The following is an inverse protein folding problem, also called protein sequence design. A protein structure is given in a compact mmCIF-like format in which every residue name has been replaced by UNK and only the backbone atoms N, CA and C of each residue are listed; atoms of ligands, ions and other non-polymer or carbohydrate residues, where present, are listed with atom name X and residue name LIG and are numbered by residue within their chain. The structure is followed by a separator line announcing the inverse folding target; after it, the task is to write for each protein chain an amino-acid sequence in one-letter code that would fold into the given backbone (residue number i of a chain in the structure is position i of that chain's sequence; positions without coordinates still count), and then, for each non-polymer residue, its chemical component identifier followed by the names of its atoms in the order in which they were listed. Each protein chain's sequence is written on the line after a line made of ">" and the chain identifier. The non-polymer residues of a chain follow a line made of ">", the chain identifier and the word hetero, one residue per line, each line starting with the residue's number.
data_IF_666867041065
#
_entry.id   IF_666867041065
#
_cell.length_a   1.000
_cell.length_b   1.000
_cell.length_c   1.000
_cell.angle_alpha   90.00
_cell.angle_beta   90.00
_cell.angle_gamma   90.00
#
_symmetry.space_group_name_H-M   'P 1'
#
loop_
_entity.id
_entity.type
_entity.pdbx_description
1 polymer ?
#
# COMPACT_ATOMS: atom_id res chain seq x y z
N UNK A 1 -23.50 5.03 -16.20
CA UNK A 1 -22.75 3.74 -15.89
C UNK A 1 -22.45 3.44 -14.57
N UNK A 2 -22.96 2.08 -14.16
CA UNK A 2 -22.90 1.90 -12.50
C UNK A 2 -21.97 1.44 -12.19
N UNK A 3 -20.67 1.86 -13.08
CA UNK A 3 -18.83 1.91 -12.18
C UNK A 3 -18.13 2.87 -12.71
N UNK A 4 -17.19 2.94 -11.98
CA UNK A 4 -16.22 3.87 -12.46
C UNK A 4 -15.22 2.91 -13.24
N UNK A 5 -15.01 3.30 -14.32
CA UNK A 5 -13.66 2.88 -15.50
C UNK A 5 -12.15 2.61 -14.96
N UNK A 6 -11.51 2.20 -15.29
CA UNK A 6 -9.76 2.22 -15.01
C UNK A 6 -9.71 3.51 -15.97
N UNK A 7 -9.69 3.30 -17.11
CA UNK A 7 -9.45 4.68 -17.91
C UNK A 7 -9.49 6.25 -17.42
N UNK A 8 -10.95 6.05 -16.84
CA UNK A 8 -11.32 7.71 -16.43
C UNK A 8 -10.52 7.59 -15.04
N UNK A 9 -9.84 6.71 -13.92
CA UNK A 9 -9.56 6.36 -13.12
C UNK A 9 -8.12 7.06 -13.98
N UNK A 10 -7.22 6.54 -14.21
CA UNK A 10 -6.00 7.09 -14.94
C UNK A 10 -6.04 8.22 -15.61
N UNK A 11 -6.98 9.00 -16.33
CA UNK A 11 -6.83 9.84 -17.26
C UNK A 11 -7.28 11.04 -15.67
N UNK A 12 -7.39 10.96 -14.45
CA UNK A 12 -7.79 11.74 -13.36
C UNK A 12 -6.07 12.00 -12.54
N UNK A 13 -5.31 10.53 -12.93
CA UNK A 13 -4.18 10.44 -12.15
C UNK A 13 -3.12 11.64 -13.49
N UNK A 14 -3.43 10.80 -14.47
CA UNK A 14 -2.26 11.65 -15.66
C UNK A 14 -2.79 13.38 -15.59
N UNK A 15 -4.10 13.52 -15.01
CA UNK A 15 -3.70 15.38 -14.98
C UNK A 15 -3.04 15.51 -13.65
N UNK A 16 -3.66 15.28 -12.99
CA UNK A 16 -2.53 15.33 -11.52
C UNK A 16 -1.20 15.43 -11.19
N UNK A 17 -0.69 14.64 -12.57
CA UNK A 17 0.95 13.98 -12.39
C UNK A 17 1.24 14.32 -13.91
N UNK A 18 0.58 15.41 -14.49
CA UNK A 18 0.78 15.50 -15.93
C UNK A 18 2.37 15.60 -16.28
N UNK A 19 3.22 16.35 -15.24
CA UNK A 19 4.62 16.88 -15.82
C UNK A 19 5.74 15.20 -15.81
N UNK A 20 5.11 14.21 -14.79
CA UNK A 20 5.65 13.31 -14.60
C UNK A 20 5.10 12.13 -15.44
N UNK A 21 3.64 11.88 -15.70
CA UNK A 21 3.38 10.93 -16.13
C UNK A 21 2.96 11.17 -17.79
N UNK A 22 3.22 12.36 -18.41
CA UNK A 22 2.91 13.07 -19.68
C UNK A 22 4.26 13.67 -19.97
N UNK A 23 4.11 14.45 -19.80
CA UNK A 23 5.76 15.48 -20.11
C UNK A 23 7.12 14.98 -20.40
N UNK A 24 7.20 14.06 -19.31
CA UNK A 24 8.53 14.10 -18.91
C UNK A 24 8.84 12.48 -19.47
N UNK A 25 7.57 11.64 -20.15
CA UNK A 25 7.81 10.61 -21.00
C UNK A 25 7.30 11.28 -22.50
N UNK A 26 7.00 12.50 -22.70
CA UNK A 26 6.95 12.58 -24.28
C UNK A 26 8.52 13.09 -23.93
N UNK A 27 9.56 14.01 -23.40
CA UNK A 27 10.36 14.27 -23.55
C UNK A 27 11.39 13.10 -23.77
N UNK A 28 11.49 11.85 -22.94
CA UNK A 28 12.26 11.08 -22.76
C UNK A 28 12.25 10.02 -24.17
N UNK A 29 11.01 9.41 -24.13
CA UNK A 29 10.16 8.66 -25.54
C UNK A 29 10.52 9.36 -26.89
N UNK A 30 9.88 10.06 -26.94
CA UNK A 30 9.57 11.06 -27.96
C UNK A 30 11.30 11.70 -29.17
N UNK A 31 11.34 12.66 -27.84
CA UNK A 31 12.15 13.76 -28.41
C UNK A 31 13.37 13.06 -28.47
N UNK A 32 13.88 12.74 -27.32
CA UNK A 32 15.45 12.17 -26.56
C UNK A 32 15.35 10.47 -27.55
N UNK A 33 13.72 9.81 -27.76
CA UNK A 33 14.24 8.26 -28.45
C UNK A 33 14.53 7.26 -27.32
N UNK A 34 14.30 7.89 -25.80
CA UNK A 34 14.79 6.96 -24.48
C UNK A 34 13.76 6.04 -24.55
N UNK A 35 12.84 4.91 -24.69
CA UNK A 35 12.38 4.37 -24.62
C UNK A 35 12.44 3.36 -23.10
N UNK A 36 12.24 3.52 -22.15
CA UNK A 36 12.10 2.80 -21.26
C UNK A 36 11.73 1.74 -21.25
N UNK A 37 12.31 0.22 -20.91
CA UNK A 37 11.42 -1.26 -21.20
C UNK A 37 10.11 -1.32 -20.01
N UNK A 38 9.29 -2.24 -20.97
CA UNK A 38 8.20 -1.94 -19.68
C UNK A 38 8.45 -3.02 -18.84
N UNK A 39 8.46 -3.30 -17.40
CA UNK A 39 8.51 -3.51 -16.49
C UNK A 39 7.38 -4.48 -15.63
N UNK A 40 7.46 -5.62 -15.43
CA UNK A 40 6.03 -6.41 -14.62
C UNK A 40 5.68 -5.27 -13.59
N UNK A 41 5.76 -4.76 -13.15
CA UNK A 41 5.48 -3.55 -12.14
C UNK A 41 4.22 -2.22 -13.26
N UNK A 42 4.81 -2.28 -14.18
CA UNK A 42 4.17 -1.08 -15.27
C UNK A 42 3.14 -2.02 -15.88
N UNK A 43 3.27 -3.50 -16.21
CA UNK A 43 2.04 -3.91 -16.39
C UNK A 43 0.81 -4.39 -15.11
N UNK A 44 1.59 -5.37 -14.17
CA UNK A 44 0.24 -4.96 -13.44
C UNK A 44 -0.44 -3.66 -13.10
N UNK A 45 0.53 -2.44 -13.16
CA UNK A 45 -0.19 -1.38 -13.07
C UNK A 45 -1.43 -0.81 -13.88
N UNK A 46 -0.95 -1.36 -15.32
CA UNK A 46 -2.02 -1.33 -16.77
C UNK A 46 -3.07 -2.19 -16.51
N UNK A 47 -3.39 -3.11 -16.08
CA UNK A 47 -4.34 -4.39 -15.84
C UNK A 47 -5.61 -3.72 -14.82
N UNK A 48 -6.11 -2.56 -15.24
CA UNK A 48 -7.17 -1.84 -14.87
C UNK A 48 -8.43 -2.44 -14.32
N UNK A 49 -9.00 -2.76 -13.40
CA UNK A 49 -9.98 -2.75 -12.74
C UNK A 49 -11.43 -2.07 -12.72
N UNK A 50 -12.53 -2.17 -12.75
CA UNK A 50 -13.78 -1.87 -12.59
C UNK A 50 -14.10 -1.53 -11.00
N UNK A 51 -14.62 -0.23 -10.48
CA UNK A 51 -15.22 0.04 -9.22
C UNK A 51 -16.66 -0.09 -9.66
N UNK A 52 -17.26 -0.85 -8.62
CA UNK A 52 -18.90 -0.26 -8.55
C UNK A 52 -18.98 1.31 -8.04
N UNK A 53 -20.02 1.72 -8.71
CA UNK A 53 -20.50 2.87 -8.63
C UNK A 53 -20.48 3.17 -7.21
N UNK A 54 -21.46 2.25 -5.96
CA UNK A 54 -21.43 2.85 -4.81
C UNK A 54 -20.81 2.58 -3.97
N UNK A 55 -19.54 1.59 -4.32
CA UNK A 55 -18.53 1.51 -3.30
C UNK A 55 -17.41 2.96 -4.04
N UNK A 56 -17.66 3.33 -5.20
CA UNK A 56 -16.51 3.97 -5.16
C UNK A 56 -16.94 5.25 -4.14
N UNK A 57 -18.55 5.62 -4.26
CA UNK A 57 -19.01 6.88 -3.86
C UNK A 57 -19.03 6.76 -2.05
N UNK A 58 -19.39 6.02 -1.70
CA UNK A 58 -18.82 5.50 -0.55
C UNK A 58 -18.22 5.47 -0.12
N UNK A 59 -16.84 4.89 -0.64
CA UNK A 59 -15.41 4.95 -0.32
C UNK A 59 -15.08 6.79 0.07
N UNK A 60 -15.01 7.60 -1.24
CA UNK A 60 -14.97 8.56 -1.18
C UNK A 60 -15.52 9.57 0.06
N UNK A 61 -16.79 9.62 0.05
CA UNK A 61 -17.81 10.11 1.21
C UNK A 61 -17.38 9.56 2.47
N UNK A 62 -17.43 8.63 2.89
CA UNK A 62 -17.14 7.96 4.25
C UNK A 62 -15.77 8.20 4.88
N UNK A 63 -15.05 7.40 3.96
CA UNK A 63 -13.29 7.38 4.41
C UNK A 63 -12.49 8.95 3.59
N UNK A 64 -12.78 9.60 2.86
CA UNK A 64 -11.76 10.60 2.49
C UNK A 64 -12.68 12.14 3.41
N UNK A 65 -14.15 12.32 3.12
CA UNK A 65 -14.65 13.67 3.35
C UNK A 65 -15.09 13.47 4.58
N UNK A 66 -16.08 12.59 5.06
CA UNK A 66 -16.55 12.53 6.22
C UNK A 66 -15.61 11.78 7.88
N UNK A 67 -14.71 11.00 7.28
CA UNK A 67 -13.78 10.13 7.90
C UNK A 67 -14.24 9.43 8.84
N UNK A 68 -14.99 8.94 8.29
CA UNK A 68 -15.94 7.84 9.34
C UNK A 68 -15.60 7.44 10.15
N UNK A 69 -14.52 6.50 9.70
CA UNK A 69 -13.79 4.87 10.05
C UNK A 69 -12.89 5.91 11.24
N UNK A 70 -12.02 6.87 11.35
CA UNK A 70 -11.38 7.48 12.63
C UNK A 70 -12.44 8.37 13.33
N UNK A 71 -13.58 8.67 13.12
CA UNK A 71 -14.59 9.25 14.30
C UNK A 71 -15.36 8.15 14.76
N UNK A 72 -15.57 6.68 14.33
CA UNK A 72 -16.02 5.76 14.67
C UNK A 72 -17.26 5.80 14.05
N UNK A 73 -17.95 6.12 13.27
CA UNK A 73 -18.87 6.40 12.69
C UNK A 73 -18.97 5.56 11.13
N UNK A 74 -18.45 4.99 10.73
CA UNK A 74 -18.24 3.79 9.88
C UNK A 74 -19.30 2.82 10.00
N UNK A 75 -19.63 2.11 9.36
CA UNK A 75 -20.76 0.41 9.74
C UNK A 75 -20.47 -0.31 9.16
N UNK A 76 -19.78 -1.33 9.45
CA UNK A 76 -19.48 -2.30 8.49
C UNK A 76 -20.61 -3.61 9.75
N UNK A 77 -21.04 -4.48 8.42
CA UNK A 77 -22.30 -5.41 8.88
C UNK A 77 -23.23 -4.54 10.04
N UNK A 78 -23.68 -3.59 9.53
CA UNK A 78 -24.36 -2.97 10.77
C UNK A 78 -23.88 -2.73 12.27
N UNK A 79 -22.54 -2.85 12.16
CA UNK A 79 -22.12 -2.61 13.66
C UNK A 79 -21.11 -1.02 13.40
N UNK A 80 -20.91 -0.35 14.15
CA UNK A 80 -19.98 0.76 13.93
C UNK A 80 -18.21 0.22 14.04
N UNK A 81 -17.25 0.83 13.77
CA UNK A 81 -16.09 -0.06 14.11
C UNK A 81 -15.00 1.49 13.98
N UNK A 82 -14.09 1.82 14.55
CA UNK A 82 -13.23 2.62 14.95
C UNK A 82 -11.67 2.11 14.56
N UNK A 83 -10.83 3.10 14.09
CA UNK A 83 -9.90 2.92 14.16
C UNK A 83 -9.05 2.93 15.57
N UNK A 84 -9.83 3.08 16.46
CA UNK A 84 -9.27 3.20 18.11
C UNK A 84 -9.90 1.92 18.92
N UNK A 85 -10.24 0.86 18.13
CA UNK A 85 -11.20 -0.39 18.21
C UNK A 85 -9.50 -1.87 18.24
N UNK A 86 -8.93 -1.10 17.51
CA UNK A 86 -7.42 -2.11 16.90
C UNK A 86 -6.49 -1.89 18.45
N UNK A 87 -6.73 -2.96 18.57
CA UNK A 87 -5.04 -3.40 19.54
C UNK A 87 -4.06 -4.35 19.55
N UNK A 88 -4.52 -4.63 18.11
CA UNK A 88 -3.14 -5.53 17.47
C UNK A 88 -2.12 -5.28 17.43
N UNK A 89 -0.88 -5.76 17.90
CA UNK A 89 0.47 -5.55 16.95
C UNK A 89 0.08 -5.10 15.40
N UNK A 90 0.50 -3.98 14.85
CA UNK A 90 0.69 -3.27 14.05
C UNK A 90 1.95 -2.84 13.13
N UNK A 91 2.45 -3.77 12.18
CA UNK A 91 3.41 -3.44 11.33
C UNK A 91 2.93 -2.05 9.91
N UNK A 92 3.26 -0.94 10.02
CA UNK A 92 2.87 -0.10 8.95
C UNK A 92 3.69 0.62 7.93
N UNK A 93 3.63 0.52 7.31
CA UNK A 93 4.58 0.85 6.13
C UNK A 93 4.30 2.16 5.53
N UNK A 94 5.29 3.21 5.82
CA UNK A 94 5.16 4.39 4.49
C UNK A 94 6.67 4.38 3.82
N UNK A 95 6.15 4.81 2.71
CA UNK A 95 7.31 5.21 1.57
C UNK A 95 8.13 6.97 1.54
N UNK A 96 8.98 7.45 1.23
CA UNK A 96 9.65 8.67 1.75
C UNK A 96 8.87 9.38 0.50
N UNK A 97 9.37 9.12 -0.74
CA UNK A 97 8.50 10.02 -2.15
C UNK A 97 7.13 9.72 -2.30
N UNK A 98 6.38 8.76 -1.28
CA UNK A 98 5.00 8.63 -1.51
C UNK A 98 4.23 10.44 -1.70
N UNK A 99 3.54 10.22 -2.66
CA UNK A 99 2.75 11.36 -3.24
C UNK A 99 1.10 11.24 -3.15
N UNK A 100 0.87 9.97 -2.82
CA UNK A 100 -0.45 9.68 -3.45
C UNK A 100 -0.71 9.52 -1.76
N UNK A 101 0.10 8.76 -1.03
CA UNK A 101 0.18 8.51 0.92
C UNK A 101 1.30 9.13 1.42
N UNK A 102 1.01 9.96 1.51
CA UNK A 102 2.35 11.38 2.16
C UNK A 102 2.46 10.31 3.43
N UNK A 103 4.06 10.00 3.30
CA UNK A 103 4.44 9.06 5.06
C UNK A 103 3.91 9.85 6.25
N UNK A 104 3.82 10.64 6.49
CA UNK A 104 3.59 11.76 7.57
C UNK A 104 1.79 11.70 7.75
N UNK A 105 1.14 11.19 6.77
CA UNK A 105 -0.37 11.18 6.71
C UNK A 105 -0.68 9.51 7.36
N UNK A 106 -0.01 8.79 6.89
CA UNK A 106 0.64 7.31 7.10
C UNK A 106 0.67 7.23 9.01
N UNK A 107 1.97 7.93 8.78
CA UNK A 107 2.23 7.82 10.36
C UNK A 107 1.23 8.26 11.20
N UNK A 108 -0.07 9.11 11.16
CA UNK A 108 -1.09 9.23 12.34
C UNK A 108 -1.84 8.21 12.56
N UNK A 109 -1.63 6.80 12.37
CA UNK A 109 -2.40 5.88 12.36
C UNK A 109 -1.53 5.65 14.63
N UNK A 110 -0.87 6.30 14.86
CA UNK A 110 -0.30 6.62 16.28
C UNK A 110 -1.30 7.07 17.05
N UNK A 111 -2.05 8.17 16.21
CA UNK A 111 -2.89 8.53 17.03
C UNK A 111 -3.91 8.31 17.09
N UNK A 112 -4.28 6.86 16.41
CA UNK A 112 -5.80 6.75 16.45
C UNK A 112 -5.96 5.18 16.75
N UNK A 113 -5.14 4.47 17.07
CA UNK A 113 -4.78 2.93 17.09
C UNK A 113 -4.34 3.01 18.65
N UNK A 114 -4.34 2.00 19.22
CA UNK A 114 -4.34 1.78 20.51
C UNK A 114 -3.25 0.44 20.48
N UNK A 115 -2.78 -0.41 19.67
CA UNK A 115 -1.60 -1.46 19.61
C UNK A 115 -0.29 -1.21 19.62
N UNK A 116 0.51 -2.10 19.67
CA UNK A 116 1.95 -1.80 19.58
C UNK A 116 1.83 -1.30 17.78
N UNK A 117 2.79 -0.10 17.59
CA UNK A 117 3.23 0.12 16.25
C UNK A 117 4.60 0.02 15.97
N UNK A 118 5.06 -0.59 15.12
CA UNK A 118 6.39 -0.84 14.40
C UNK A 118 6.00 -0.02 12.95
N UNK A 119 6.58 1.34 13.06
CA UNK A 119 6.51 2.18 11.56
C UNK A 119 7.40 2.17 11.30
N UNK A 120 7.56 1.54 9.55
CA UNK A 120 9.00 1.62 8.52
C UNK A 120 8.87 2.64 7.86
N UNK A 121 10.04 3.23 7.27
CA UNK A 121 9.45 4.10 6.43
C UNK A 121 10.88 3.79 5.55
N UNK A 122 10.13 3.10 4.17
CA UNK A 122 11.03 3.23 3.13
C UNK A 122 11.35 3.77 2.08
N UNK A 123 12.40 3.45 1.57
CA UNK A 123 13.05 4.67 0.64
C UNK A 123 12.48 3.92 -0.60
N UNK A 124 11.88 5.24 -1.54
CA UNK A 124 10.99 4.91 -2.92
C UNK A 124 10.10 5.72 -3.01
N UNK A 125 9.19 5.48 -3.97
CA UNK A 125 7.83 5.94 -4.23
C UNK A 125 6.84 5.02 -4.16
N UNK A 126 5.32 5.35 -3.82
CA UNK A 126 3.89 4.69 -3.62
C UNK A 126 4.52 3.41 -4.02
N UNK A 127 4.39 2.87 -5.37
CA UNK A 127 4.70 1.35 -6.06
C UNK A 127 5.97 0.35 -5.23
N UNK A 128 6.77 1.53 -5.67
CA UNK A 128 8.45 0.92 -6.19
C UNK A 128 9.05 1.22 -4.40
N UNK A 129 8.60 2.22 -3.74
CA UNK A 129 9.04 2.07 -2.16
C UNK A 129 8.85 0.70 -1.68
N UNK A 130 7.50 -0.01 -2.10
CA UNK A 130 6.81 -1.43 -1.03
C UNK A 130 7.32 -2.38 -1.80
N UNK A 131 7.49 -2.60 -2.92
CA UNK A 131 7.88 -3.70 -3.81
C UNK A 131 9.74 -3.73 -4.15
N UNK A 132 10.23 -4.13 -2.66
CA UNK A 132 11.33 -3.87 -2.51
C UNK A 132 12.15 -5.17 -2.17
N UNK A 133 12.34 -6.23 -3.11
CA UNK A 133 12.72 -7.39 -3.03
C UNK A 133 14.19 -7.40 -2.09
N UNK A 134 14.57 -8.51 -1.38
CA UNK A 134 15.92 -8.61 -0.79
C UNK A 134 17.00 -8.81 -1.98
N UNK A 135 18.01 -8.07 -2.14
CA UNK A 135 18.76 -7.69 -3.16
C UNK A 135 18.80 -6.64 -3.85
N UNK A 136 17.95 -5.51 -3.71
CA UNK A 136 17.70 -4.86 -4.64
C UNK A 136 18.66 -3.86 -4.28
N UNK A 137 19.35 -3.30 -5.47
CA UNK A 137 20.41 -2.13 -5.06
C UNK A 137 20.01 -0.56 -4.75
N UNK A 138 20.77 0.03 -3.85
CA UNK A 138 19.71 1.53 -3.51
C UNK A 138 18.74 1.14 -2.73
N UNK A 139 18.56 0.32 -2.29
CA UNK A 139 17.25 0.47 -0.82
C UNK A 139 17.62 0.77 0.22
N UNK A 140 17.07 1.39 1.49
CA UNK A 140 16.89 1.88 2.40
C UNK A 140 15.91 1.75 2.98
N UNK A 141 16.05 1.74 4.92
CA UNK A 141 14.53 2.14 5.20
C UNK A 141 15.18 2.69 6.77
N UNK A 142 13.97 2.79 7.35
CA UNK A 142 14.19 3.81 8.67
C UNK A 142 12.94 2.56 9.60
N UNK A 143 13.22 2.10 10.84
CA UNK A 143 12.60 1.42 11.35
C UNK A 143 12.51 1.81 12.75
N UNK A 144 11.29 2.06 13.86
CA UNK A 144 11.00 2.00 15.04
C UNK A 144 9.76 1.83 15.53
N UNK A 145 9.70 0.85 16.79
CA UNK A 145 8.77 0.62 17.42
C UNK A 145 8.61 0.98 18.71
N UNK A 146 7.03 1.68 18.32
CA UNK A 146 6.35 2.73 19.23
C UNK A 146 5.46 1.39 20.79
N UNK A 147 6.14 1.77 21.69
CA UNK A 147 5.27 0.96 22.94
C UNK A 147 4.64 1.45 24.20
N UNK A 148 5.52 2.80 23.87
CA UNK A 148 4.63 3.43 25.41
C UNK A 148 3.37 4.80 24.43
N UNK A 149 2.34 4.74 25.48
CA UNK A 149 1.53 5.36 25.12
C UNK A 149 1.83 7.06 25.03
N UNK A 150 3.06 7.40 24.76
CA UNK A 150 3.09 8.97 24.62
C UNK A 150 3.68 9.16 23.11
N UNK A 151 2.70 10.01 22.23
CA UNK A 151 2.95 9.86 20.43
C UNK A 151 4.35 10.65 20.24
N UNK A 152 5.07 10.64 19.40
CA UNK A 152 6.25 11.12 19.42
C UNK A 152 5.66 12.03 17.89
N UNK A 153 6.31 12.82 17.33
CA UNK A 153 5.60 13.97 16.17
C UNK A 153 6.92 13.08 14.70
N UNK A 154 6.40 13.30 13.64
CA UNK A 154 6.87 12.41 13.01
C UNK A 154 8.10 12.65 12.72
N UNK A 155 8.60 13.98 12.71
CA UNK A 155 10.12 14.43 12.37
C UNK A 155 11.16 13.93 13.51
N UNK A 156 10.36 14.54 14.86
CA UNK A 156 11.51 13.47 15.84
C UNK A 156 12.06 12.07 15.82
N UNK A 157 10.16 11.51 15.31
CA UNK A 157 10.72 9.79 14.83
C UNK A 157 11.61 9.58 13.67
N UNK A 158 11.92 10.67 12.97
CA UNK A 158 12.76 10.29 11.15
C UNK A 158 14.07 10.48 12.00
N UNK A 159 14.00 11.74 12.97
CA UNK A 159 15.61 12.16 13.41
C UNK A 159 16.14 10.57 14.19
N UNK A 160 15.32 9.83 15.40
CA UNK A 160 15.79 9.08 16.17
C UNK A 160 15.36 7.45 15.59
N UNK A 161 14.83 7.16 14.86
CA UNK A 161 14.36 6.29 13.62
C UNK A 161 15.82 5.26 13.35
N UNK A 162 15.97 4.07 13.54
CA UNK A 162 16.48 3.29 13.13
C UNK A 162 17.41 3.24 11.70
N UNK A 163 18.10 3.80 10.95
CA UNK A 163 18.38 3.49 9.25
C UNK A 163 19.14 2.61 9.24
N UNK A 164 18.50 1.47 7.88
CA UNK A 164 19.22 0.48 7.96
C UNK A 164 19.29 0.53 6.63
N UNK A 165 20.24 0.09 5.68
CA UNK A 165 20.38 -0.32 4.34
C UNK A 165 19.86 -1.60 3.64
N UNK A 166 19.03 -1.59 2.67
CA UNK A 166 18.74 -2.82 2.08
C UNK A 166 17.10 -3.15 2.09
N UNK A 167 16.36 -3.85 1.08
CA UNK A 167 14.80 -4.42 1.49
C UNK A 167 14.46 -4.38 2.92
N UNK A 168 13.52 -3.53 3.08
CA UNK A 168 12.64 -3.61 4.10
C UNK A 168 12.03 -4.57 4.19
N UNK A 169 11.62 -5.85 3.76
CA UNK A 169 11.02 -7.12 3.56
C UNK A 169 11.72 -7.95 4.80
N UNK A 170 12.67 -8.00 4.83
CA UNK A 170 13.29 -8.64 5.92
C UNK A 170 12.88 -8.51 7.23
N UNK A 171 12.96 -7.24 7.57
CA UNK A 171 12.25 -6.62 8.73
C UNK A 171 11.18 -7.30 9.05
N UNK A 172 10.17 -7.16 8.39
CA UNK A 172 8.73 -7.13 8.33
C UNK A 172 8.70 -9.13 8.70
N UNK A 173 9.42 -9.80 7.45
CA UNK A 173 9.44 -11.11 8.04
C UNK A 173 9.96 -11.89 9.33
N UNK A 174 10.98 -10.99 9.80
CA UNK A 174 11.32 -10.97 11.34
C UNK A 174 9.80 -10.73 12.11
N UNK A 175 9.42 -9.49 12.10
CA UNK A 175 7.89 -9.22 12.50
C UNK A 175 6.94 -9.92 12.55
N UNK A 176 7.09 -10.71 11.60
CA UNK A 176 5.89 -12.09 11.52
C UNK A 176 6.14 -12.89 12.52
N UNK A 177 7.72 -13.37 12.13
CA UNK A 177 8.17 -14.45 13.18
C UNK A 177 7.72 -14.36 14.38
N UNK A 178 8.28 -13.13 14.72
CA UNK A 178 7.86 -13.01 16.52
C UNK A 178 6.53 -12.60 16.64
N UNK A 179 5.18 -12.51 15.63
CA UNK A 179 4.21 -12.18 16.08
C UNK A 179 3.33 -14.28 15.65
N UNK A 180 4.21 -14.96 15.14
CA UNK A 180 4.06 -16.36 14.80
C UNK A 180 3.64 -16.73 16.29
N UNK A 181 2.49 -18.15 16.58
CA UNK A 181 2.92 -19.17 17.94
C UNK A 181 4.23 -20.17 17.70
N UNK A 182 5.04 -19.72 16.75
CA UNK A 182 6.29 -21.00 16.19
C UNK A 182 5.87 -22.09 15.66
N UNK A 183 4.78 -22.55 15.52
CA UNK A 183 4.17 -23.38 14.81
C UNK A 183 4.70 -23.61 13.25
N UNK A 184 4.95 -24.52 12.53
CA UNK A 184 5.48 -24.17 11.07
C UNK A 184 4.37 -25.46 10.48
N UNK A 185 4.10 -25.59 9.19
CA UNK A 185 3.14 -25.80 8.62
C UNK A 185 3.71 -26.08 6.51
N UNK A 186 4.27 -27.30 6.77
CA UNK A 186 4.22 -27.46 4.73
C UNK A 186 3.56 -26.54 3.81
N UNK A 187 4.30 -25.69 2.95
CA UNK A 187 3.67 -25.16 1.99
C UNK A 187 2.50 -26.07 1.23
N UNK A 188 1.55 -25.46 1.33
CA UNK A 188 0.70 -26.74 0.46
C UNK A 188 1.20 -26.70 -1.10
N UNK A 189 1.08 -28.10 -1.62
CA UNK A 189 1.81 -28.64 -3.10
C UNK A 189 0.73 -27.98 -4.13
N UNK A 190 -0.03 -27.65 -4.01
CA UNK A 190 -1.57 -26.94 -4.99
C UNK A 190 -1.95 -26.00 -4.14
N UNK A 191 -2.38 -25.12 -5.00
CA UNK A 191 -3.38 -23.92 -4.57
C UNK A 191 -4.79 -25.00 -4.44
N UNK A 192 -5.36 -23.68 -3.45
CA UNK A 192 -6.86 -24.46 -3.75
C UNK A 192 -7.26 -25.81 -2.67
N UNK A 193 -8.86 -26.16 -2.94
CA UNK A 193 -8.74 -27.33 -1.74
C UNK A 193 -10.10 -27.81 -2.71
N UNK A 194 -10.54 -29.21 -2.09
CA UNK A 194 -11.57 -29.81 -2.90
C UNK A 194 -13.13 -29.18 -2.73
N UNK A 195 -13.15 -28.02 -1.87
CA UNK A 195 -14.36 -27.18 -2.19
C UNK A 195 -14.18 -26.08 -2.82
N UNK A 196 -12.72 -25.65 -3.34
CA UNK A 196 -12.59 -24.55 -3.77
C UNK A 196 -11.35 -24.61 -4.67
N UNK A 197 -11.68 -25.65 -5.82
CA UNK A 197 -10.73 -25.27 -7.07
C UNK A 197 -10.13 -24.52 -8.02
N UNK A 198 -8.57 -24.25 -7.68
CA UNK A 198 -8.19 -23.41 -9.12
C UNK A 198 -8.92 -23.63 -10.24
N UNK A 199 -8.99 -22.16 -10.72
CA UNK A 199 -9.72 -21.70 -11.79
C UNK A 199 -8.92 -21.48 -13.50
N UNK A 200 -7.82 -21.57 -12.82
CA UNK A 200 -6.64 -21.08 -14.06
C UNK A 200 -5.16 -20.47 -13.09
N UNK A 201 -4.47 -20.41 -14.00
CA UNK A 201 -2.90 -19.66 -13.76
C UNK A 201 -3.68 -18.19 -13.22
N UNK A 202 -2.84 -17.68 -12.53
CA UNK A 202 -2.52 -16.17 -12.69
C UNK A 202 -1.76 -15.62 -13.92
N UNK A 203 -2.66 -14.19 -14.48
CA UNK A 203 -3.94 -13.15 -13.59
C UNK A 203 -5.26 -13.46 -13.79
N UNK A 204 -5.28 -14.80 -14.52
CA UNK A 204 -6.89 -15.58 -15.12
C UNK A 204 -7.45 -14.78 -16.35
N UNK A 205 -8.45 -14.62 -16.46
CA UNK A 205 -9.16 -13.72 -17.52
C UNK A 205 -9.88 -12.80 -17.46
N UNK A 206 -10.01 -12.34 -16.24
CA UNK A 206 -10.44 -11.50 -15.47
C UNK A 206 -10.08 -10.17 -15.84
N UNK A 207 -8.72 -9.98 -16.09
CA UNK A 207 -8.11 -8.62 -16.76
C UNK A 207 -8.53 -8.54 -18.43
N UNK A 208 -8.84 -9.69 -19.15
CA UNK A 208 -9.44 -8.85 -20.63
C UNK A 208 -10.61 -8.95 -20.49
N UNK A 209 -11.05 -8.86 -19.73
CA UNK A 209 -12.85 -8.19 -19.32
C UNK A 209 -12.86 -6.59 -19.67
N UNK A 210 -13.27 -6.47 -21.22
CA UNK A 210 -13.39 -4.77 -21.90
C UNK A 210 -14.62 -4.47 -21.07
#
# INVERSE_FOLDING_TARGET
>A
QGFLDGRQMAGAFQILRSNDLTWSKLVHDYLMGERAPLTDLMAWNSDATRMPYRMHSEYLRKLFLDDDLVEGRYVADGRPVALADLRLPMFVVGTEQDHVAPWRSVYKIHLHAQGDITFLLASGGHNAGIVSEPGHPGRSYRVGAHNDNHYVDPDTWLATATAKPGSWWLEWAEWLDRQASGARANAPREAGSAKCRPLGDAPGTYVLVE
#
